data_IF_127308133882
#
_entry.id   IF_127308133882
#
_cell.length_a   1.000
_cell.length_b   1.000
_cell.length_c   1.000
_cell.angle_alpha   90.00
_cell.angle_beta   90.00
_cell.angle_gamma   90.00
#
_symmetry.space_group_name_H-M   'P 1'
#
loop_
_entity.id
_entity.type
_entity.pdbx_description
1 polymer ?
#
# COMPACT_ATOMS: atom_id res chain seq x y z
N UNK A 1 -22.69 -4.84 3.81
CA UNK A 1 -22.54 -3.75 3.76
C UNK A 1 -21.16 -3.51 4.00
N UNK A 2 -20.14 -4.44 3.46
CA UNK A 2 -18.78 -4.40 3.60
C UNK A 2 -17.90 -3.45 2.25
N UNK A 3 -18.08 -3.15 1.25
CA UNK A 3 -17.93 -2.77 -0.11
C UNK A 3 -16.74 -1.20 0.65
N UNK A 4 -18.03 -0.25 1.10
CA UNK A 4 -17.44 1.17 1.99
C UNK A 4 -16.22 1.18 2.65
N UNK A 5 -15.91 -0.14 3.55
CA UNK A 5 -14.89 0.30 4.46
C UNK A 5 -13.50 -0.10 3.32
N UNK A 6 -13.67 -1.17 2.85
CA UNK A 6 -12.35 -1.61 2.40
C UNK A 6 -12.26 -0.32 0.48
N UNK A 7 -12.55 0.30 0.17
CA UNK A 7 -12.82 0.99 -0.32
C UNK A 7 -11.73 2.24 0.02
N UNK A 8 -12.82 2.61 1.46
CA UNK A 8 -12.22 3.73 2.26
C UNK A 8 -10.57 3.44 3.05
N UNK A 9 -10.20 2.06 2.82
CA UNK A 9 -9.01 1.77 3.53
C UNK A 9 -8.30 2.03 2.62
N UNK A 10 -8.58 1.34 1.10
CA UNK A 10 -7.65 1.50 -0.08
C UNK A 10 -7.08 3.06 -0.36
N UNK A 11 -7.93 4.02 -0.06
CA UNK A 11 -7.65 5.44 -0.52
C UNK A 11 -7.01 6.09 0.55
N UNK A 12 -7.29 5.43 1.59
CA UNK A 12 -6.33 5.64 2.97
C UNK A 12 -5.00 5.23 2.89
N UNK A 13 -5.01 4.18 2.10
CA UNK A 13 -3.33 3.76 1.93
C UNK A 13 -2.95 4.47 0.97
N UNK A 14 -3.82 4.71 -0.29
CA UNK A 14 -3.30 5.64 -1.12
C UNK A 14 -2.49 6.78 -1.38
N UNK A 15 -3.14 7.40 -0.38
CA UNK A 15 -2.64 8.89 0.13
C UNK A 15 -1.38 8.97 1.01
N UNK A 16 -1.52 8.16 2.68
CA UNK A 16 -0.78 7.51 3.23
C UNK A 16 0.69 7.61 2.35
N UNK A 17 1.20 6.04 1.29
CA UNK A 17 1.75 6.00 0.49
C UNK A 17 2.42 6.94 -0.60
N UNK A 18 1.00 7.53 -1.29
CA UNK A 18 1.92 8.57 -2.00
C UNK A 18 2.64 10.15 -1.53
N UNK A 19 1.93 9.94 -0.07
CA UNK A 19 3.33 11.35 0.61
C UNK A 19 4.13 10.94 0.67
N UNK A 20 4.65 9.25 1.64
CA UNK A 20 5.57 8.58 1.94
C UNK A 20 6.52 8.78 0.22
N UNK A 21 6.09 8.46 -0.71
CA UNK A 21 6.43 8.18 -1.98
C UNK A 21 7.41 9.71 -2.41
N UNK A 22 6.29 10.56 -2.31
CA UNK A 22 7.07 12.45 -2.69
C UNK A 22 7.93 12.27 -1.44
N UNK A 23 7.81 12.02 -0.04
CA UNK A 23 8.86 12.67 0.75
C UNK A 23 10.22 11.56 0.30
N UNK A 24 9.90 10.65 0.04
CA UNK A 24 11.44 9.73 -0.77
C UNK A 24 12.21 10.64 -1.97
N UNK A 25 11.07 11.87 -2.22
CA UNK A 25 11.79 12.28 -4.04
C UNK A 25 12.39 13.54 -3.32
N UNK A 26 12.29 13.86 -2.29
CA UNK A 26 12.73 15.19 -1.81
C UNK A 26 13.83 15.28 -0.82
N UNK A 27 14.20 16.32 -0.74
CA UNK A 27 15.27 16.68 0.42
C UNK A 27 15.21 16.27 1.87
N UNK A 28 14.34 15.18 2.17
CA UNK A 28 14.14 15.05 3.22
C UNK A 28 13.82 13.56 3.77
N UNK A 29 14.07 13.61 5.48
CA UNK A 29 13.58 12.16 5.94
C UNK A 29 12.51 11.85 5.47
N UNK A 30 12.21 10.95 4.42
CA UNK A 30 10.92 9.93 4.34
C UNK A 30 10.15 9.31 5.86
N UNK A 31 9.25 9.17 6.40
CA UNK A 31 8.77 8.76 7.05
C UNK A 31 7.68 7.74 6.59
N UNK A 32 8.19 6.63 6.81
CA UNK A 32 7.16 5.46 6.35
C UNK A 32 6.24 5.35 7.32
N UNK A 33 5.96 5.52 8.51
CA UNK A 33 5.15 4.88 9.46
C UNK A 33 3.30 4.82 9.07
N UNK A 34 3.15 6.32 8.81
CA UNK A 34 1.53 6.46 8.14
C UNK A 34 1.03 5.30 7.22
N UNK A 35 1.93 5.21 5.82
CA UNK A 35 1.78 4.22 4.75
C UNK A 35 1.73 2.90 5.18
N UNK A 36 3.13 2.15 6.13
CA UNK A 36 2.76 0.76 6.68
C UNK A 36 1.78 0.46 7.40
N UNK A 37 1.32 2.04 8.54
CA UNK A 37 -0.07 1.59 9.22
C UNK A 37 -1.36 1.21 8.77
N UNK A 38 -1.30 2.00 7.52
CA UNK A 38 -2.66 2.27 6.59
C UNK A 38 -2.56 0.99 5.77
N UNK A 39 -1.05 0.33 5.05
CA UNK A 39 -1.02 -0.43 4.53
C UNK A 39 -1.27 -2.25 5.30
N UNK A 40 -1.72 -2.09 6.68
CA UNK A 40 -1.65 -3.60 7.62
C UNK A 40 -2.42 -3.16 7.43
N UNK A 41 -3.81 -2.14 8.01
CA UNK A 41 -5.15 -2.38 7.92
C UNK A 41 -6.18 -2.37 6.67
N UNK A 42 -5.72 -1.75 5.65
CA UNK A 42 -5.79 -1.96 3.72
C UNK A 42 -5.75 -4.40 3.91
N UNK A 43 -4.68 -4.74 3.92
CA UNK A 43 -4.44 -5.83 3.49
C UNK A 43 -4.65 -6.82 5.13
N UNK A 44 -5.06 -6.23 6.06
CA UNK A 44 -5.61 -7.14 6.73
C UNK A 44 -6.97 -7.13 6.78
N UNK A 45 -7.84 -6.44 6.41
CA UNK A 45 -9.16 -6.01 6.03
C UNK A 45 -9.51 -6.97 4.72
N UNK A 46 -8.64 -6.54 3.70
CA UNK A 46 -8.82 -7.52 2.19
C UNK A 46 -8.56 -9.24 2.56
N UNK A 47 -7.70 -10.10 3.23
CA UNK A 47 -7.42 -10.99 3.56
C UNK A 47 -8.72 -11.71 4.44
N UNK A 48 -9.20 -10.81 5.15
CA UNK A 48 -10.70 -10.87 5.96
C UNK A 48 -11.72 -11.09 4.71
N UNK A 49 -11.71 -10.55 3.64
CA UNK A 49 -12.52 -10.83 2.99
C UNK A 49 -12.54 -11.58 2.01
N UNK A 50 -11.43 -12.23 1.16
CA UNK A 50 -10.59 -13.22 0.32
C UNK A 50 -10.86 -14.62 0.73
N UNK A 51 -10.35 -14.36 2.05
CA UNK A 51 -9.40 -15.33 2.38
C UNK A 51 -7.96 -15.76 1.88
N UNK A 52 -7.39 -16.60 3.27
CA UNK A 52 -5.60 -16.93 2.72
C UNK A 52 -5.53 -16.92 1.25
N UNK A 53 -5.68 -17.95 0.45
CA UNK A 53 -5.35 -18.82 -0.47
C UNK A 53 -6.02 -17.45 -1.84
N UNK A 54 -7.13 -16.94 -1.75
CA UNK A 54 -7.31 -16.09 -3.16
C UNK A 54 -6.77 -15.18 -2.45
N UNK A 55 -6.39 -14.31 -1.55
CA UNK A 55 -5.71 -13.23 -0.83
C UNK A 55 -3.82 -13.13 -1.76
N UNK A 56 -3.34 -14.27 -1.39
CA UNK A 56 -2.24 -14.93 -2.19
C UNK A 56 -1.71 -14.84 -3.66
N UNK A 57 -2.93 -15.22 -4.54
CA UNK A 57 -3.24 -15.25 -5.41
C UNK A 57 -3.29 -14.24 -6.37
N UNK A 58 -4.16 -12.95 -5.57
CA UNK A 58 -3.81 -11.74 -6.25
C UNK A 58 -3.32 -10.87 -5.47
N UNK A 59 -2.37 -11.07 -4.55
CA UNK A 59 -1.50 -9.88 -3.94
C UNK A 59 -0.92 -8.84 -4.91
N UNK A 60 -0.29 -9.73 -6.12
CA UNK A 60 0.57 -8.82 -6.68
C UNK A 60 -0.40 -8.66 -7.88
N UNK A 61 -1.38 -8.90 -8.58
CA UNK A 61 -2.24 -8.18 -9.67
C UNK A 61 -2.65 -6.72 -8.81
N UNK A 62 -2.85 -7.00 -7.32
CA UNK A 62 -3.69 -5.79 -6.33
C UNK A 62 -2.14 -4.88 -6.52
N UNK A 63 -0.72 -5.46 -6.25
CA UNK A 63 0.52 -4.32 -5.97
C UNK A 63 -0.04 -3.26 -7.55
N UNK A 64 0.51 -4.32 -8.51
CA UNK A 64 0.76 -3.66 -9.97
C UNK A 64 -0.71 -2.92 -10.24
N UNK A 65 -1.80 -2.88 -9.67
CA UNK A 65 -3.14 -2.32 -10.08
C UNK A 65 -2.76 -1.13 -9.32
N UNK A 66 -2.52 -0.93 -7.73
CA UNK A 66 -2.09 0.11 -7.25
C UNK A 66 -1.39 1.09 -7.58
N UNK A 67 -0.21 0.60 -8.04
CA UNK A 67 0.98 0.74 -8.54
C UNK A 67 0.74 1.83 -9.47
N UNK A 68 -0.21 1.46 -10.93
CA UNK A 68 -0.52 1.99 -11.70
C UNK A 68 -1.58 3.11 -11.58
N UNK A 69 -2.31 2.52 -10.27
CA UNK A 69 -2.84 4.07 -10.25
C UNK A 69 -2.39 5.17 -9.96
N UNK A 70 -1.73 4.74 -8.69
CA UNK A 70 -0.67 5.88 -7.92
C UNK A 70 0.06 6.95 -9.01
N UNK A 71 0.89 6.03 -10.24
CA UNK A 71 1.64 6.61 -10.67
C UNK A 71 0.65 7.52 -11.90
N UNK A 72 -0.46 7.16 -12.10
CA UNK A 72 -1.55 8.20 -13.06
C UNK A 72 -1.68 9.23 -12.38
N UNK A 73 -2.20 9.04 -11.07
CA UNK A 73 -2.77 10.07 -10.13
C UNK A 73 -1.78 11.30 -9.83
N UNK A 74 -0.45 10.95 -9.94
CA UNK A 74 0.78 11.78 -9.73
C UNK A 74 0.84 12.29 -11.29
N UNK A 75 0.88 11.18 -12.13
CA UNK A 75 1.49 12.06 -13.75
C UNK A 75 0.28 13.25 -13.34
N UNK A 76 -0.94 13.13 -13.21
CA UNK A 76 -2.16 14.33 -13.43
C UNK A 76 -1.84 15.22 -12.81
N UNK A 77 -1.65 15.09 -11.65
CA UNK A 77 -1.52 16.19 -10.52
C UNK A 77 0.28 17.20 -11.02
N UNK A 78 1.04 16.17 -11.60
CA UNK A 78 2.41 16.80 -11.72
C UNK A 78 2.73 17.16 -13.09
N UNK A 79 1.50 17.18 -13.90
CA UNK A 79 1.53 16.78 -15.52
C UNK A 79 2.09 18.53 -15.76
N UNK A 80 1.95 19.93 -15.00
CA UNK A 80 2.60 21.39 -15.26
C UNK A 80 3.65 21.42 -14.59
N UNK A 81 4.26 20.63 -13.74
CA UNK A 81 5.47 21.30 -12.70
C UNK A 81 6.65 20.88 -13.53
N UNK A 82 7.78 21.88 -13.36
CA UNK A 82 8.95 21.80 -13.99
C UNK A 82 9.55 20.73 -13.46
N UNK A 83 9.43 20.14 -12.01
CA UNK A 83 10.16 18.73 -11.53
C UNK A 83 8.94 17.89 -11.26
N UNK A 84 9.00 16.76 -12.07
CA UNK A 84 8.58 14.95 -11.64
C UNK A 84 8.84 14.92 -10.69
N UNK A 85 8.43 13.61 -10.00
CA UNK A 85 8.99 12.50 -9.14
C UNK A 85 9.69 11.58 -10.23
N UNK A 86 10.61 10.58 -9.71
CA UNK A 86 11.23 9.52 -10.38
C UNK A 86 9.85 8.73 -10.23
N UNK A 87 9.20 7.84 -10.88
CA UNK A 87 8.44 6.74 -10.99
C UNK A 87 8.96 5.11 -10.63
N UNK A 88 10.15 5.25 -11.30
CA UNK A 88 10.83 4.12 -11.63
C UNK A 88 10.81 3.06 -10.31
N UNK A 89 11.06 3.63 -8.91
CA UNK A 89 11.01 2.66 -7.93
C UNK A 89 9.41 2.85 -7.34
N UNK A 90 8.26 2.93 -7.88
CA UNK A 90 7.15 3.33 -7.21
C UNK A 90 6.40 2.23 -7.14
N UNK A 91 6.65 0.85 -7.75
CA UNK A 91 5.69 -0.58 -7.63
C UNK A 91 6.61 -0.92 -6.24
N UNK A 92 8.29 -1.12 -6.51
CA UNK A 92 9.13 -1.79 -5.05
C UNK A 92 8.95 -0.76 -4.32
N UNK A 93 8.78 0.74 -4.07
CA UNK A 93 7.99 1.51 -2.74
C UNK A 93 6.66 0.58 -2.26
N UNK A 94 6.10 0.47 -3.29
CA UNK A 94 4.51 -0.42 -2.74
C UNK A 94 4.63 -1.72 -2.00
N UNK A 95 5.51 -2.50 -2.83
CA UNK A 95 5.62 -3.78 -2.78
C UNK A 95 6.27 -3.98 -1.31
N UNK A 96 7.21 -2.84 -0.90
CA UNK A 96 7.86 -2.94 0.27
C UNK A 96 6.65 -2.45 1.55
N UNK A 97 6.04 -2.01 1.25
CA UNK A 97 5.11 -1.49 2.47
C UNK A 97 3.68 -2.67 2.47
N UNK A 98 3.59 -3.46 1.36
CA UNK A 98 2.98 -5.07 1.47
C UNK A 98 4.10 -5.94 1.98
N UNK A 99 4.98 -5.91 1.67
CA UNK A 99 6.04 -6.88 2.86
C UNK A 99 6.49 -6.89 4.43
N UNK A 100 6.34 -5.59 4.78
CA UNK A 100 5.94 -4.83 5.91
C UNK A 100 4.67 -5.78 6.91
N UNK A 101 3.26 -5.07 6.02
CA UNK A 101 2.31 -5.64 6.66
C UNK A 101 2.21 -6.98 6.16
N UNK A 102 2.46 -8.01 5.41
CA UNK A 102 2.47 -9.16 5.56
C UNK A 102 3.54 -10.08 6.69
N UNK A 103 4.96 -9.49 6.99
CA UNK A 103 5.58 -10.36 7.77
C UNK A 103 5.08 -9.86 9.33
N UNK A 104 3.90 -9.07 9.48
CA UNK A 104 3.32 -8.82 10.29
C UNK A 104 1.86 -9.85 10.53
N UNK A 105 1.08 -9.81 9.27
CA UNK A 105 0.24 -10.71 9.30
C UNK A 105 0.75 -11.88 9.48
N UNK A 106 1.42 -12.39 8.80
CA UNK A 106 2.46 -13.95 9.03
C UNK A 106 2.71 -13.99 10.53
N UNK A 107 3.19 -13.15 11.09
CA UNK A 107 3.37 -13.46 12.86
C UNK A 107 2.13 -13.68 13.54
N UNK A 108 0.94 -12.95 12.83
CA UNK A 108 -0.52 -13.19 13.59
C UNK A 108 -0.91 -14.53 13.19
N UNK A 109 -0.87 -14.86 12.21
CA UNK A 109 -1.32 -16.61 11.98
C UNK A 109 -0.14 -17.59 12.45
N UNK A 110 0.94 -17.85 12.30
CA UNK A 110 1.57 -18.82 12.71
C UNK A 110 2.04 -18.51 14.79
N UNK A 111 1.16 -17.65 15.74
CA UNK A 111 1.01 -17.77 16.51
C UNK A 111 0.13 -19.16 16.98
N UNK A 112 0.43 -20.35 17.85
CA UNK A 112 -0.33 -21.09 18.58
C UNK A 112 -1.20 -19.83 19.29
N UNK A 113 -2.66 -20.02 19.17
CA UNK A 113 -3.86 -19.67 20.55
C UNK A 113 -3.31 -20.43 21.22
N UNK A 114 -2.98 -19.60 22.12
CA UNK A 114 -2.20 -20.31 23.98
C UNK A 114 -4.28 -19.86 24.55
N UNK A 115 -4.97 -20.42 24.49
CA UNK A 115 -6.05 -20.21 25.11
C UNK A 115 -6.11 -20.40 26.69
#
# INVERSE_FOLDING_TARGET
MAHGSLQSLRLGFKRAFTSYFLDLNAPVIADPTAAFAASYEYLSTLLRQLGSEEFMRRLDDETTHLAGEVEQDLRHRFRDRRAQPNYGDLEDRLRECFEQALARLHAFIDRPRVE
#
